data_IF_532141611085
#
_entry.id   IF_532141611085
#
_cell.length_a   1.000
_cell.length_b   1.000
_cell.length_c   1.000
_cell.angle_alpha   90.00
_cell.angle_beta   90.00
_cell.angle_gamma   90.00
#
_symmetry.space_group_name_H-M   'P 1'
#
loop_
_entity.id
_entity.type
_entity.pdbx_description
1 polymer ?
#
# COMPACT_ATOMS: atom_id res chain seq x y z
N UNK A 1 -5.92 -10.55 5.35
CA UNK A 1 -5.73 -9.79 3.90
C UNK A 1 -4.50 -9.29 4.33
N UNK A 2 -3.19 -9.08 4.89
CA UNK A 2 -2.09 -8.57 5.17
C UNK A 2 -1.07 -9.37 4.59
N UNK A 3 -1.18 -11.24 4.77
CA UNK A 3 -0.88 -11.89 4.25
C UNK A 3 -0.30 -11.84 2.91
N UNK A 4 -1.18 -11.20 1.91
CA UNK A 4 -1.02 -10.98 0.45
C UNK A 4 -0.73 -9.75 -0.36
N UNK A 5 -0.56 -9.07 0.18
CA UNK A 5 -0.73 -7.50 0.07
C UNK A 5 0.71 -6.89 -0.98
N UNK A 6 1.57 -8.09 -1.19
CA UNK A 6 2.26 -7.84 -2.82
C UNK A 6 1.78 -8.53 -3.68
N UNK A 7 0.63 -9.39 -3.50
CA UNK A 7 0.38 -9.91 -4.55
C UNK A 7 -0.80 -9.24 -4.82
N UNK A 8 -1.72 -8.64 -4.37
CA UNK A 8 -2.77 -8.03 -4.34
C UNK A 8 -2.48 -6.80 -4.75
N UNK A 9 -1.23 -6.21 -4.84
CA UNK A 9 -0.92 -4.82 -5.67
C UNK A 9 -0.31 -5.03 -7.02
N UNK A 10 -0.05 -6.34 -7.22
CA UNK A 10 0.68 -6.36 -8.50
C UNK A 10 -0.47 -7.14 -9.30
N UNK A 11 -1.50 -7.59 -8.75
CA UNK A 11 -2.88 -8.32 -9.15
C UNK A 11 -3.62 -6.97 -10.00
N UNK A 12 -3.51 -6.11 -9.18
CA UNK A 12 -4.75 -4.81 -9.05
C UNK A 12 -4.00 -3.73 -10.67
N UNK A 13 -2.75 -3.95 -10.97
CA UNK A 13 -2.08 -3.63 -12.56
C UNK A 13 -3.24 -3.56 -13.62
N UNK A 14 -3.64 -5.24 -13.80
CA UNK A 14 -4.62 -5.74 -14.74
C UNK A 14 -5.80 -5.92 -14.40
N UNK A 15 -6.23 -6.05 -13.15
CA UNK A 15 -7.16 -6.92 -12.72
C UNK A 15 -7.69 -5.78 -11.81
N UNK A 16 -9.55 -5.84 -12.33
CA UNK A 16 -10.37 -4.38 -11.28
C UNK A 16 -10.43 -4.72 -10.35
N UNK A 17 -10.94 -6.16 -10.06
CA UNK A 17 -11.43 -6.78 -8.78
C UNK A 17 -11.03 -6.88 -7.78
N UNK A 18 -9.34 -7.07 -8.18
CA UNK A 18 -8.18 -6.85 -7.14
C UNK A 18 -8.01 -5.47 -6.53
N UNK A 19 -7.92 -4.71 -7.97
CA UNK A 19 -8.12 -3.07 -7.48
C UNK A 19 -9.20 -2.63 -6.37
N UNK A 20 -10.36 -3.06 -6.70
CA UNK A 20 -11.49 -2.85 -5.61
C UNK A 20 -11.38 -3.17 -4.27
N UNK A 21 -10.63 -4.22 -4.14
CA UNK A 21 -10.41 -4.99 -2.81
C UNK A 21 -9.96 -3.73 -2.43
N UNK A 22 -8.76 -3.36 -2.96
CA UNK A 22 -7.87 -1.93 -2.60
C UNK A 22 -8.84 -0.69 -2.01
N UNK A 23 -9.67 -0.60 -2.49
CA UNK A 23 -10.48 0.55 -2.39
C UNK A 23 -11.66 0.40 -1.15
N UNK A 24 -12.09 -0.67 -1.19
CA UNK A 24 -12.76 -1.23 -0.08
C UNK A 24 -12.07 -0.91 1.04
N UNK A 25 -10.35 -1.87 1.06
CA UNK A 25 -9.52 -1.19 2.40
C UNK A 25 -9.41 -0.12 3.10
N UNK A 26 -8.95 0.91 1.39
CA UNK A 26 -8.82 2.69 2.10
C UNK A 26 -10.55 3.09 2.72
N UNK A 27 -11.68 2.78 1.82
CA UNK A 27 -12.35 2.98 2.56
C UNK A 27 -12.90 2.51 4.06
N UNK A 28 -12.83 1.15 4.30
CA UNK A 28 -13.21 0.66 5.52
C UNK A 28 -11.81 1.16 6.45
N UNK A 29 -11.14 1.68 6.19
CA UNK A 29 -9.50 1.98 6.92
C UNK A 29 -9.95 3.36 7.41
N UNK A 30 -9.98 4.68 5.93
CA UNK A 30 -9.99 5.91 6.09
C UNK A 30 -11.25 6.31 7.09
N UNK A 31 -12.33 5.76 6.81
CA UNK A 31 -13.64 5.67 7.39
C UNK A 31 -14.42 7.33 6.31
N UNK A 32 -14.83 8.44 7.76
CA UNK A 32 -15.06 9.65 6.81
C UNK A 32 -14.37 10.72 6.12
N UNK A 33 -12.93 10.22 6.34
CA UNK A 33 -11.84 11.08 6.33
C UNK A 33 -11.20 10.44 4.16
N UNK A 34 -11.82 9.43 3.82
CA UNK A 34 -11.50 8.55 2.90
C UNK A 34 -11.91 9.29 1.49
N UNK A 35 -11.04 9.76 0.87
CA UNK A 35 -11.11 10.88 -0.42
C UNK A 35 -12.09 10.12 -1.68
N UNK A 36 -11.81 10.47 -2.81
CA UNK A 36 -13.05 10.07 -3.87
C UNK A 36 -11.06 9.63 -4.53
N UNK A 37 -10.96 8.10 -4.65
CA UNK A 37 -10.30 7.60 -5.24
C UNK A 37 -10.64 7.00 -7.00
N UNK A 38 -9.50 7.10 -7.45
CA UNK A 38 -9.77 6.89 -9.17
C UNK A 38 -10.59 5.68 -9.46
N UNK A 39 -11.03 5.26 -10.60
CA UNK A 39 -11.45 4.45 -11.49
C UNK A 39 -10.41 3.39 -11.22
N UNK A 40 -10.77 2.10 -11.89
CA UNK A 40 -9.43 1.22 -12.61
C UNK A 40 -8.93 1.86 -13.89
N UNK A 41 -9.90 2.60 -14.77
CA UNK A 41 -9.91 2.82 -15.95
C UNK A 41 -9.02 4.00 -16.38
N UNK A 42 -9.17 5.20 -14.52
CA UNK A 42 -8.72 6.49 -14.78
C UNK A 42 -7.34 6.20 -13.60
N UNK A 43 -6.97 5.00 -13.84
CA UNK A 43 -5.12 4.92 -13.06
C UNK A 43 -4.64 4.64 -14.25
N UNK A 44 -2.92 5.11 -14.14
CA UNK A 44 -1.65 5.57 -15.15
C UNK A 44 -2.27 3.88 -16.20
N UNK A 45 -2.18 4.63 -17.57
CA UNK A 45 -2.08 3.17 -18.36
C UNK A 45 -0.44 2.75 -18.39
N UNK A 46 0.32 3.60 -18.35
CA UNK A 46 1.96 2.77 -17.97
C UNK A 46 2.01 1.84 -16.55
N UNK A 47 2.74 0.77 -16.48
CA UNK A 47 2.75 -0.13 -15.35
C UNK A 47 3.77 0.73 -14.24
N UNK A 48 5.01 1.39 -14.27
CA UNK A 48 5.46 1.89 -13.38
C UNK A 48 4.69 3.19 -12.35
N UNK A 49 3.83 3.91 -13.09
CA UNK A 49 2.93 4.78 -12.26
C UNK A 49 1.99 4.26 -12.21
N UNK A 50 1.31 3.28 -12.64
CA UNK A 50 0.14 2.51 -12.21
C UNK A 50 0.55 1.64 -11.15
N UNK A 51 1.34 1.11 -10.86
CA UNK A 51 2.23 0.33 -9.70
C UNK A 51 2.09 1.21 -8.41
N UNK A 52 2.86 2.43 -8.95
CA UNK A 52 3.12 3.64 -8.02
C UNK A 52 1.69 4.27 -7.09
N UNK A 53 0.74 4.48 -8.31
CA UNK A 53 -0.81 4.54 -7.49
C UNK A 53 -1.42 4.25 -6.80
N UNK A 54 -1.41 2.90 -7.33
CA UNK A 54 -2.25 1.37 -6.41
C UNK A 54 -1.20 1.53 -5.23
N UNK A 55 0.03 1.59 -4.97
CA UNK A 55 0.92 1.62 -3.88
C UNK A 55 0.53 2.53 -3.11
N UNK A 56 0.50 3.55 -3.80
CA UNK A 56 -0.05 4.49 -2.59
C UNK A 56 -1.18 4.65 -2.22
N UNK A 57 -2.29 4.28 -2.98
CA UNK A 57 -3.48 4.01 -2.15
C UNK A 57 -3.67 3.03 -0.96
N UNK A 58 -2.79 1.50 -1.12
CA UNK A 58 -2.76 0.86 -0.04
C UNK A 58 -1.90 1.55 0.77
N UNK A 59 -1.07 2.02 0.91
CA UNK A 59 -0.41 2.20 1.97
C UNK A 59 -0.74 3.65 2.91
N UNK A 60 -1.92 4.35 1.99
CA UNK A 60 -2.66 5.46 2.71
C UNK A 60 -3.80 4.40 3.60
N UNK A 61 -4.45 3.62 2.97
CA UNK A 61 -5.38 2.56 3.90
C UNK A 61 -4.80 1.75 5.06
N UNK A 62 -3.45 1.40 4.43
CA UNK A 62 -2.49 0.88 5.86
C UNK A 62 -2.53 2.31 6.93
N UNK A 63 -1.97 3.18 7.05
CA UNK A 63 -1.84 4.13 7.89
C UNK A 63 -2.95 4.83 8.20
N UNK A 64 -4.54 4.60 7.29
CA UNK A 64 -5.99 5.35 8.18
C UNK A 64 -5.43 4.13 9.58
N UNK A 65 -5.38 2.79 8.47
CA UNK A 65 -5.83 1.70 10.04
C UNK A 65 -4.80 1.51 10.94
N UNK A 66 -3.97 1.79 10.95
CA UNK A 66 -2.95 1.60 11.98
C UNK A 66 -3.18 2.72 13.01
N UNK A 67 -3.79 4.25 12.15
CA UNK A 67 -3.59 5.27 13.20
C UNK A 67 -5.16 5.15 13.84
N UNK A 68 -6.65 4.67 13.37
CA UNK A 68 -7.54 4.37 13.85
C UNK A 68 -7.91 3.03 15.06
N UNK A 69 -6.61 2.52 14.43
CA UNK A 69 -6.40 0.93 15.88
C UNK A 69 -5.59 1.53 16.66
N UNK A 70 -5.38 1.25 18.07
CA UNK A 70 -4.42 1.05 19.09
C UNK A 70 -3.36 -0.04 18.19
N UNK A 71 -2.60 0.50 17.64
CA UNK A 71 -1.34 -0.42 17.16
C UNK A 71 -0.93 -1.41 18.17
N UNK A 72 -0.87 -0.90 19.39
CA UNK A 72 -0.76 -1.76 20.88
C UNK A 72 -1.34 -3.07 20.47
N UNK A 73 -2.86 -2.85 20.24
CA UNK A 73 -3.26 -3.84 20.30
C UNK A 73 -3.19 -5.09 18.75
N UNK A 74 -2.27 -4.56 17.89
CA UNK A 74 -2.37 -5.29 17.03
C UNK A 74 -1.24 -6.22 16.84
N UNK A 75 -1.18 -7.78 17.08
CA UNK A 75 -0.43 -8.84 17.33
C UNK A 75 0.88 -8.83 16.20
N UNK A 76 2.33 -8.33 17.17
CA UNK A 76 3.57 -8.18 16.74
C UNK A 76 3.44 -9.18 15.94
N UNK A 77 3.28 -10.31 15.91
CA UNK A 77 3.46 -11.15 14.33
C UNK A 77 3.16 -10.65 13.17
N UNK A 78 1.61 -9.84 13.27
CA UNK A 78 1.11 -9.12 12.05
C UNK A 78 2.44 -7.66 11.33
N UNK A 79 2.32 -7.18 12.93
CA UNK A 79 3.49 -5.89 12.01
C UNK A 79 4.52 -6.42 11.41
N UNK A 80 5.32 -7.46 12.16
CA UNK A 80 6.03 -8.56 11.02
C UNK A 80 6.09 -8.85 10.00
N UNK A 81 4.80 -9.18 9.96
CA UNK A 81 4.32 -9.64 8.18
C UNK A 81 4.01 -8.67 7.83
N UNK A 82 3.89 -7.51 8.04
CA UNK A 82 3.13 -6.54 6.98
C UNK A 82 4.57 -5.62 6.99
N UNK A 83 5.76 -5.29 7.89
CA UNK A 83 7.01 -5.01 7.42
C UNK A 83 7.46 -5.45 6.38
N UNK A 84 7.57 -7.02 6.30
CA UNK A 84 8.27 -7.72 5.28
C UNK A 84 7.79 -7.78 4.03
N UNK A 85 5.80 -7.85 3.86
CA UNK A 85 5.21 -7.13 2.59
C UNK A 85 5.97 -5.71 2.38
N UNK A 86 6.15 -4.70 3.01
CA UNK A 86 6.15 -3.18 2.89
C UNK A 86 7.64 -3.43 2.50
N UNK A 87 8.56 -4.25 2.20
CA UNK A 87 9.81 -4.30 2.07
C UNK A 87 10.15 -4.80 0.72
N UNK A 88 9.26 -5.57 0.39
CA UNK A 88 9.38 -6.22 -0.86
C UNK A 88 8.48 -5.55 -2.03
N UNK A 89 7.42 -4.89 -1.48
CA UNK A 89 6.76 -3.70 -2.34
C UNK A 89 7.64 -2.69 -2.58
N UNK A 90 8.66 -2.38 -1.51
CA UNK A 90 9.82 -0.91 -1.54
C UNK A 90 10.45 -1.69 -2.75
N UNK A 91 11.28 -2.30 -2.59
CA UNK A 91 12.15 -3.89 -3.41
C UNK A 91 11.56 -3.22 -4.94
N UNK A 92 10.73 -4.00 -5.17
CA UNK A 92 9.65 -4.33 -6.36
C UNK A 92 9.46 -2.45 -7.02
N UNK A 93 9.15 -1.52 -6.29
CA UNK A 93 9.18 -0.01 -6.59
C UNK A 93 10.64 0.35 -6.87
N UNK A 94 11.49 0.24 -6.11
CA UNK A 94 13.07 0.24 -6.88
C UNK A 94 13.50 -0.44 -7.94
N UNK A 95 12.53 -1.62 -8.57
CA UNK A 95 13.20 -2.27 -10.16
C UNK A 95 12.60 -1.84 -11.14
N UNK A 96 11.32 -1.40 -10.80
CA UNK A 96 10.55 -0.77 -11.77
C UNK A 96 10.76 0.43 -11.81
N UNK A 97 11.53 1.28 -11.01
CA UNK A 97 11.74 2.94 -11.25
C UNK A 97 13.41 2.69 -11.99
N UNK A 98 14.23 1.82 -12.03
CA UNK A 98 15.52 1.15 -12.44
C UNK A 98 14.78 0.69 -13.74
N UNK A 99 14.16 -0.39 -14.40
CA UNK A 99 13.92 -0.86 -15.21
C UNK A 99 13.08 0.44 -16.18
N UNK A 100 12.55 1.34 -15.97
CA UNK A 100 11.82 2.27 -16.98
C UNK A 100 12.55 3.58 -17.13
N UNK A 101 13.54 3.51 -15.77
CA UNK A 101 14.26 5.43 -15.77
C UNK A 101 13.04 6.38 -14.96
N UNK A 102 12.45 6.02 -14.43
CA UNK A 102 11.60 6.99 -14.23
C UNK A 102 11.70 6.96 -12.47
N UNK A 103 11.23 8.07 -11.75
CA UNK A 103 11.63 8.12 -10.38
C UNK A 103 10.02 8.48 -9.72
N UNK A 104 9.63 7.19 -9.19
CA UNK A 104 8.66 7.02 -8.08
C UNK A 104 8.57 7.28 -7.21
N UNK A 105 7.93 8.29 -6.83
CA UNK A 105 8.46 8.76 -5.23
C UNK A 105 7.66 7.92 -3.78
N UNK A 106 8.28 7.41 -2.99
CA UNK A 106 7.61 5.97 -2.34
C UNK A 106 7.38 6.57 -0.64
N UNK A 107 7.05 7.84 -0.66
CA UNK A 107 7.32 8.56 0.88
C UNK A 107 6.46 7.73 1.94
N UNK A 108 5.19 7.42 1.18
CA UNK A 108 4.40 6.17 2.14
C UNK A 108 4.64 4.80 2.79
N UNK A 109 5.26 4.63 1.96
CA UNK A 109 6.07 3.18 2.16
C UNK A 109 7.06 3.58 3.47
N UNK A 110 7.92 4.40 3.25
CA UNK A 110 9.08 4.75 4.30
C UNK A 110 8.46 5.33 5.59
N UNK A 111 7.60 6.43 4.95
CA UNK A 111 6.56 6.77 7.11
C UNK A 111 6.20 5.38 7.06
N UNK A 112 5.33 3.90 6.25
CA UNK A 112 4.94 3.12 7.57
C UNK A 112 5.90 2.52 7.82
N UNK A 113 7.18 2.34 7.21
CA UNK A 113 7.94 1.17 8.06
C UNK A 113 8.28 2.08 9.37
N UNK A 114 8.81 3.41 9.24
CA UNK A 114 9.30 3.89 10.38
C UNK A 114 7.83 4.09 11.41
N UNK A 115 6.70 4.03 10.70
CA UNK A 115 5.62 4.30 11.66
C UNK A 115 5.53 2.48 12.94
N UNK A 116 6.00 1.84 11.65
CA UNK A 116 6.22 0.19 12.80
C UNK A 116 7.12 0.25 13.04
N UNK A 117 8.42 0.54 13.02
CA UNK A 117 9.72 0.42 13.54
C UNK A 117 9.49 1.63 15.24
N UNK A 118 9.40 2.59 14.74
CA UNK A 118 9.12 3.75 16.31
C UNK A 118 8.37 3.15 17.27
N UNK A 119 7.36 1.96 17.04
CA UNK A 119 6.67 1.17 17.82
C UNK A 119 6.89 0.41 18.35
N UNK A 120 8.54 -0.82 17.98
CA UNK A 120 9.27 -1.74 18.69
C UNK A 120 9.79 -0.92 20.23
N UNK A 121 8.51 -1.16 20.92
CA UNK A 121 8.96 -1.65 22.93
C UNK A 121 8.67 -3.16 22.60
#
# INVERSE_FOLDING_TARGET
MISFLRETIWRSLGNRESYEAIKRMYRESCGEQAEKLPSFEELPDDTPHRFSAILAIASEAIICGIRSCDISEIPREHLVRLRRELLRLYTDLIMEEKEYRVSLRPHKIEDLLIMIDDKDI
#
